data_IF_689466651810
#
_entry.id   IF_689466651810
#
_cell.length_a   1.000
_cell.length_b   1.000
_cell.length_c   1.000
_cell.angle_alpha   90.00
_cell.angle_beta   90.00
_cell.angle_gamma   90.00
#
_symmetry.space_group_name_H-M   'P 1'
#
loop_
_entity.id
_entity.type
_entity.pdbx_description
1 polymer ?
#
# COMPACT_ATOMS: atom_id res chain seq x y z
N UNK A 1 -58.41 2.01 -4.95
CA UNK A 1 -57.47 2.99 -4.67
C UNK A 1 -56.31 2.41 -6.00
N UNK A 2 -55.94 3.34 -6.89
CA UNK A 2 -54.53 3.82 -8.00
C UNK A 2 -53.36 2.96 -7.08
N UNK A 3 -52.21 2.43 -7.59
CA UNK A 3 -51.49 1.77 -6.59
C UNK A 3 -50.43 2.97 -7.12
N UNK A 4 -49.85 3.20 -5.78
CA UNK A 4 -48.94 4.19 -5.82
C UNK A 4 -47.98 4.08 -7.10
N UNK A 5 -47.53 4.87 -8.35
CA UNK A 5 -46.88 4.78 -9.37
C UNK A 5 -44.99 5.45 -8.90
N UNK A 6 -44.43 4.40 -8.00
CA UNK A 6 -43.00 4.89 -7.86
C UNK A 6 -42.59 5.28 -9.31
N UNK A 7 -42.29 6.52 -9.26
CA UNK A 7 -41.41 6.81 -10.86
C UNK A 7 -40.02 6.75 -10.17
N UNK A 8 -39.35 5.79 -11.24
CA UNK A 8 -37.61 5.90 -11.03
C UNK A 8 -37.00 7.21 -11.35
N UNK A 9 -37.13 8.22 -11.41
CA UNK A 9 -36.95 9.31 -12.30
C UNK A 9 -36.57 10.07 -10.35
N UNK A 10 -38.03 9.65 -9.90
CA UNK A 10 -37.01 10.68 -8.65
C UNK A 10 -35.80 10.12 -7.84
N UNK A 11 -35.96 8.82 -8.37
CA UNK A 11 -34.20 8.37 -7.43
C UNK A 11 -32.97 8.56 -8.10
N UNK A 12 -33.40 9.00 -9.70
CA UNK A 12 -32.33 9.29 -10.25
C UNK A 12 -31.74 11.14 -10.33
N UNK A 13 -33.04 11.60 -10.11
CA UNK A 13 -32.82 13.47 -9.62
C UNK A 13 -32.09 13.19 -8.25
N UNK A 14 -32.93 12.32 -7.40
CA UNK A 14 -32.27 12.23 -6.29
C UNK A 14 -30.45 12.15 -6.03
N UNK A 15 -30.38 11.11 -6.77
CA UNK A 15 -29.05 10.76 -7.02
C UNK A 15 -27.94 11.36 -8.03
N UNK A 16 -28.33 11.83 -8.73
CA UNK A 16 -27.57 13.27 -9.65
C UNK A 16 -27.30 14.35 -8.59
N UNK A 17 -28.45 14.89 -7.49
CA UNK A 17 -27.86 16.35 -6.95
C UNK A 17 -26.96 15.54 -5.56
N UNK A 18 -27.15 14.27 -5.59
CA UNK A 18 -26.49 14.15 -4.10
C UNK A 18 -24.93 13.29 -4.09
N UNK A 19 -24.99 12.40 -5.71
CA UNK A 19 -23.93 11.69 -6.56
C UNK A 19 -23.76 10.24 -5.46
N UNK A 20 -24.17 10.46 -4.06
CA UNK A 20 -24.47 8.99 -3.50
C UNK A 20 -25.45 9.43 -2.69
N UNK A 21 -26.12 7.89 -2.46
CA UNK A 21 -27.29 7.63 -1.48
C UNK A 21 -27.10 6.27 -0.92
N UNK A 22 -27.88 6.42 0.67
CA UNK A 22 -28.03 5.15 1.81
C UNK A 22 -29.30 4.63 1.07
N UNK A 23 -29.95 3.53 0.77
CA UNK A 23 -31.03 2.62 1.38
C UNK A 23 -31.90 3.43 1.82
N UNK A 24 -31.95 3.65 3.07
CA UNK A 24 -33.01 4.82 3.55
C UNK A 24 -33.16 5.83 2.56
N UNK A 25 -32.27 6.67 2.47
CA UNK A 25 -32.68 8.24 1.74
C UNK A 25 -32.97 7.85 0.22
N UNK A 26 -32.90 6.18 -0.34
CA UNK A 26 -33.95 6.40 -1.26
C UNK A 26 -34.83 6.01 -1.35
N UNK A 27 -35.20 5.25 0.09
CA UNK A 27 -36.76 5.06 0.39
C UNK A 27 -37.19 6.47 0.49
N UNK A 28 -37.04 7.22 1.56
CA UNK A 28 -37.22 8.72 1.59
C UNK A 28 -37.89 9.38 0.72
N UNK A 29 -36.98 9.24 -0.47
CA UNK A 29 -36.93 10.56 -1.72
C UNK A 29 -38.07 9.48 -2.87
N UNK A 30 -38.15 8.08 -2.50
CA UNK A 30 -39.32 7.77 -3.85
C UNK A 30 -40.51 7.51 -3.02
N UNK A 31 -40.85 7.59 -1.72
CA UNK A 31 -41.84 7.76 -0.96
C UNK A 31 -41.89 6.13 -0.16
N UNK A 32 -41.31 5.03 -0.59
CA UNK A 32 -41.42 3.81 -0.61
C UNK A 32 -40.99 3.03 0.85
N UNK A 33 -41.89 2.30 1.84
CA UNK A 33 -41.25 1.89 2.81
C UNK A 33 -40.64 0.26 2.22
N UNK A 34 -40.86 -0.52 1.36
CA UNK A 34 -40.27 -1.64 0.92
C UNK A 34 -38.77 -1.53 -0.51
N UNK A 35 -38.18 -2.12 0.97
CA UNK A 35 -36.29 -2.46 0.49
C UNK A 35 -36.86 -2.58 -1.69
N UNK A 36 -36.97 -3.82 -1.80
CA UNK A 36 -37.63 -4.37 -2.85
C UNK A 36 -38.00 -3.20 -3.72
N UNK A 37 -39.03 -2.13 -3.56
CA UNK A 37 -39.72 -1.18 -4.64
C UNK A 37 -38.51 -0.25 -4.96
N UNK A 38 -37.40 -0.02 -4.48
CA UNK A 38 -36.70 0.89 -4.32
C UNK A 38 -35.66 -0.08 -5.69
N UNK A 39 -35.51 -1.05 -5.00
CA UNK A 39 -33.84 -1.99 -5.71
C UNK A 39 -34.76 -2.28 -7.39
N UNK A 40 -36.22 -2.77 -7.53
CA UNK A 40 -36.90 -2.25 -8.95
C UNK A 40 -36.70 -1.34 -9.88
N UNK A 41 -36.84 -0.07 -8.70
CA UNK A 41 -36.44 0.98 -9.62
C UNK A 41 -35.27 1.71 -9.60
N UNK A 42 -34.28 1.09 -9.17
CA UNK A 42 -32.66 1.30 -9.58
C UNK A 42 -32.26 0.23 -10.77
N UNK A 43 -32.76 -0.84 -10.68
CA UNK A 43 -32.79 -2.01 -11.54
C UNK A 43 -32.52 -1.22 -13.45
N UNK A 44 -33.81 0.07 -13.13
CA UNK A 44 -33.73 0.57 -14.36
C UNK A 44 -32.89 1.52 -14.66
N UNK A 45 -32.39 2.26 -13.83
CA UNK A 45 -31.13 3.23 -13.42
C UNK A 45 -29.35 2.33 -13.62
N UNK A 46 -29.38 2.05 -14.82
CA UNK A 46 -27.61 2.30 -14.40
C UNK A 46 -27.08 2.37 -13.32
N UNK A 47 -27.07 1.41 -12.11
CA UNK A 47 -26.43 2.37 -10.88
C UNK A 47 -25.59 1.05 -10.78
N UNK A 48 -24.63 1.83 -9.39
CA UNK A 48 -23.34 1.35 -9.03
C UNK A 48 -23.92 1.30 -7.25
N UNK A 49 -23.19 0.12 -6.69
CA UNK A 49 -22.63 -0.09 -5.28
C UNK A 49 -21.57 0.05 -4.68
N UNK A 50 -21.21 0.85 -3.65
CA UNK A 50 -20.09 1.10 -3.12
C UNK A 50 -19.41 -0.22 -2.65
N UNK A 51 -17.95 -0.63 -2.97
CA UNK A 51 -17.27 -1.66 -2.61
C UNK A 51 -16.98 -1.69 -1.11
N UNK A 52 -17.01 -0.15 -0.36
CA UNK A 52 -16.51 -0.23 0.76
C UNK A 52 -17.88 0.10 2.21
N UNK A 53 -17.70 -0.09 3.29
CA UNK A 53 -19.10 0.49 3.82
C UNK A 53 -19.94 -0.50 3.36
N UNK A 54 -19.90 -2.09 3.48
CA UNK A 54 -20.75 -2.83 2.99
C UNK A 54 -21.12 -3.06 1.91
N UNK A 55 -21.17 -2.40 0.74
CA UNK A 55 -22.42 -2.17 -0.41
C UNK A 55 -23.36 -1.39 -0.07
N UNK A 56 -23.34 0.00 0.93
CA UNK A 56 -24.71 0.22 1.67
C UNK A 56 -24.68 1.56 0.68
N UNK A 57 -23.99 2.13 0.16
CA UNK A 57 -23.90 3.13 -0.73
C UNK A 57 -23.75 3.30 -2.33
N UNK A 58 -25.35 3.62 -3.55
CA UNK A 58 -25.38 3.99 -4.27
C UNK A 58 -25.43 5.05 -4.98
N UNK A 59 -24.55 5.00 -6.59
CA UNK A 59 -24.16 5.95 -7.14
C UNK A 59 -24.69 5.81 -9.02
N UNK A 60 -25.42 6.78 -9.64
CA UNK A 60 -25.76 6.42 -10.81
C UNK A 60 -24.03 6.18 -11.97
N UNK A 61 -24.03 5.43 -12.79
CA UNK A 61 -22.94 5.03 -13.28
C UNK A 61 -22.71 6.48 -14.41
N UNK A 62 -23.41 7.45 -14.53
CA UNK A 62 -23.63 8.52 -15.30
C UNK A 62 -22.93 9.33 -14.77
N UNK A 63 -23.24 9.53 -13.09
CA UNK A 63 -22.32 10.44 -12.21
C UNK A 63 -20.79 10.07 -12.11
N UNK A 64 -20.48 8.54 -12.33
CA UNK A 64 -19.30 8.33 -11.88
C UNK A 64 -18.20 8.34 -12.93
N UNK A 65 -16.89 9.10 -12.68
CA UNK A 65 -16.02 9.39 -13.33
C UNK A 65 -14.62 8.58 -12.41
N UNK A 66 -14.55 7.29 -13.23
CA UNK A 66 -13.33 6.69 -12.53
C UNK A 66 -11.70 6.83 -13.30
N UNK A 67 -10.92 6.37 -12.57
CA UNK A 67 -9.67 6.92 -12.59
C UNK A 67 -8.99 5.95 -13.43
N UNK A 68 -7.72 6.10 -14.21
CA UNK A 68 -7.26 5.21 -14.83
C UNK A 68 -6.95 3.22 -13.99
N UNK A 69 -6.98 3.37 -12.97
CA UNK A 69 -7.21 2.08 -12.23
C UNK A 69 -8.67 1.32 -12.07
N UNK A 70 -8.89 2.18 -12.25
CA UNK A 70 -10.83 1.56 -12.42
C UNK A 70 -11.67 2.30 -10.77
N UNK A 71 -11.26 3.05 -10.47
CA UNK A 71 -11.51 3.58 -8.91
C UNK A 71 -12.25 4.71 -8.89
N UNK A 72 -13.46 5.25 -8.06
CA UNK A 72 -13.93 6.64 -8.14
C UNK A 72 -14.35 6.66 -6.59
N UNK A 73 -13.89 7.88 -5.49
CA UNK A 73 -14.80 7.93 -4.22
C UNK A 73 -15.53 9.08 -4.61
N UNK A 74 -15.99 9.24 -3.25
CA UNK A 74 -17.15 10.45 -3.02
C UNK A 74 -17.17 10.56 -1.41
N UNK A 75 -17.16 11.53 -0.56
CA UNK A 75 -16.85 11.43 0.65
C UNK A 75 -16.36 10.35 1.47
N UNK A 76 -15.46 9.36 0.80
CA UNK A 76 -14.49 8.05 1.88
C UNK A 76 -15.24 7.10 1.38
N UNK A 77 -16.39 7.36 0.45
CA UNK A 77 -17.40 6.37 0.10
C UNK A 77 -16.50 5.60 -1.15
N UNK A 78 -16.01 4.19 -1.77
CA UNK A 78 -15.38 3.86 -2.71
C UNK A 78 -16.04 2.75 -3.81
N UNK A 79 -16.18 3.29 -5.08
CA UNK A 79 -17.03 2.24 -5.62
C UNK A 79 -15.57 2.11 -6.92
N UNK A 80 -16.16 0.56 -7.86
CA UNK A 80 -15.19 -0.03 -8.27
C UNK A 80 -15.49 -0.15 -9.78
N UNK A 81 -14.49 0.50 -11.10
CA UNK A 81 -15.55 -0.75 -12.15
C UNK A 81 -15.84 -1.62 -12.32
N UNK A 82 -15.03 -2.56 -11.34
CA UNK A 82 -15.38 -4.22 -11.22
C UNK A 82 -16.34 -4.73 -10.23
N UNK A 83 -17.23 -3.66 -9.49
CA UNK A 83 -18.36 -4.00 -8.75
C UNK A 83 -18.24 -4.12 -7.54
N UNK A 84 -18.14 -5.63 -7.21
CA UNK A 84 -17.75 -5.80 -5.30
C UNK A 84 -16.44 -5.67 -5.12
N UNK A 85 -16.02 -5.93 -3.82
CA UNK A 85 -14.55 -5.60 -3.52
C UNK A 85 -13.85 -7.10 -3.60
N UNK A 86 -14.32 -7.88 -3.30
CA UNK A 86 -13.78 -9.38 -4.41
C UNK A 86 -13.73 -9.28 -5.45
N UNK A 87 -14.27 -8.91 -6.50
CA UNK A 87 -14.20 -8.91 -8.00
C UNK A 87 -13.08 -7.82 -8.44
N UNK A 88 -12.79 -6.43 -7.67
CA UNK A 88 -12.35 -5.30 -7.56
C UNK A 88 -10.32 -5.90 -6.96
N UNK A 89 -10.24 -6.66 -5.72
CA UNK A 89 -9.37 -7.45 -5.61
C UNK A 89 -8.53 -8.42 -6.51
N UNK A 90 -9.33 -9.25 -7.24
CA UNK A 90 -9.24 -10.34 -8.30
C UNK A 90 -8.40 -9.55 -9.20
N UNK A 91 -9.50 -8.42 -9.93
CA UNK A 91 -8.89 -7.74 -10.80
C UNK A 91 -7.28 -7.34 -10.68
N UNK A 92 -7.41 -6.29 -9.68
CA UNK A 92 -6.51 -5.59 -9.38
C UNK A 92 -5.11 -6.49 -9.16
N UNK A 93 -5.31 -7.97 -8.89
CA UNK A 93 -4.37 -8.59 -8.70
C UNK A 93 -3.89 -9.48 -10.44
N UNK A 94 -4.99 -9.99 -10.86
CA UNK A 94 -4.55 -10.47 -12.41
C UNK A 94 -4.07 -8.88 -13.49
N UNK A 95 -4.04 -8.07 -13.02
CA UNK A 95 -3.69 -7.25 -14.26
C UNK A 95 -2.49 -6.11 -13.47
N UNK A 96 -2.01 -7.05 -12.08
CA UNK A 96 -0.60 -6.45 -12.08
C UNK A 96 0.36 -6.89 -12.68
N UNK A 97 1.18 -6.38 -12.68
CA UNK A 97 2.64 -6.94 -13.44
C UNK A 97 3.84 -7.80 -12.17
N UNK A 98 3.06 -7.53 -10.84
CA UNK A 98 4.34 -8.42 -10.21
C UNK A 98 3.28 -8.51 -8.94
N UNK A 99 1.89 -8.95 -8.81
CA UNK A 99 1.19 -9.37 -7.73
C UNK A 99 0.88 -8.38 -6.95
N UNK A 100 0.76 -8.29 -5.59
CA UNK A 100 -0.19 -7.63 -4.36
C UNK A 100 0.22 -8.69 -3.04
N UNK A 101 0.81 -7.67 -2.33
CA UNK A 101 0.82 -7.97 -0.42
C UNK A 101 -0.76 -7.14 -0.14
N UNK A 102 -1.02 -7.89 0.95
CA UNK A 102 -2.33 -7.72 1.37
C UNK A 102 -2.56 -6.30 1.55
N UNK A 103 -1.45 -5.92 2.29
CA UNK A 103 -1.25 -3.74 3.18
C UNK A 103 -1.31 -2.98 1.80
N UNK A 104 -0.32 -3.50 0.81
CA UNK A 104 -0.11 -2.75 -0.10
C UNK A 104 -1.44 -2.36 -1.05
N UNK A 105 -2.14 -3.31 -1.02
CA UNK A 105 -3.77 -3.62 -1.85
C UNK A 105 -4.81 -3.00 -0.96
N UNK A 106 -4.49 -2.83 -0.05
CA UNK A 106 -5.50 -2.30 1.14
C UNK A 106 -5.18 -1.09 1.19
N UNK A 107 -4.05 -0.55 1.30
CA UNK A 107 -3.72 1.00 1.08
C UNK A 107 -4.52 1.47 -0.23
N UNK A 108 -4.42 0.82 -1.47
CA UNK A 108 -4.43 1.30 -2.59
C UNK A 108 -6.18 1.32 -2.83
N UNK A 109 -7.05 -0.09 -2.20
CA UNK A 109 -8.03 -0.27 -2.39
C UNK A 109 -9.37 1.02 -1.53
N UNK A 110 -8.29 1.06 -0.24
CA UNK A 110 -8.79 1.86 0.88
C UNK A 110 -9.65 0.98 1.76
N UNK A 111 -9.65 -0.41 1.78
CA UNK A 111 -10.57 -1.55 2.07
C UNK A 111 -9.53 -2.28 2.88
N UNK A 112 -10.40 -2.86 4.13
CA UNK A 112 -9.51 -4.16 4.51
C UNK A 112 -10.10 -5.66 3.29
N UNK A 113 -8.76 -6.16 2.50
CA UNK A 113 -8.66 -7.35 2.00
C UNK A 113 -8.36 -8.84 1.82
N UNK A 114 -8.34 -8.95 3.29
CA UNK A 114 -8.07 -10.27 3.92
C UNK A 114 -8.88 -11.46 3.91
N UNK A 115 -9.77 -11.08 4.48
CA UNK A 115 -11.11 -11.84 3.44
C UNK A 115 -11.76 -12.09 2.38
N UNK A 116 -11.53 -10.60 1.54
CA UNK A 116 -11.57 -10.99 0.12
C UNK A 116 -10.52 -11.96 -0.48
N UNK A 117 -9.16 -11.62 -0.12
CA UNK A 117 -7.84 -12.53 -0.12
C UNK A 117 -8.03 -13.97 -0.36
N UNK A 118 -8.68 -14.24 1.43
CA UNK A 118 -8.99 -15.53 1.62
C UNK A 118 -9.47 -16.39 0.72
N UNK A 119 -10.76 -15.77 0.58
CA UNK A 119 -11.86 -16.50 -0.20
C UNK A 119 -11.56 -16.75 -1.66
N UNK A 120 -10.56 -15.93 -2.35
CA UNK A 120 -10.21 -16.17 -3.56
C UNK A 120 -9.32 -17.69 -3.90
N UNK A 121 -8.43 -17.28 -2.87
CA UNK A 121 -7.32 -18.42 -2.64
C UNK A 121 -7.90 -19.47 -2.41
N UNK A 122 -9.21 -19.69 -1.50
CA UNK A 122 -10.02 -21.18 -1.25
C UNK A 122 -11.21 -21.20 -2.66
N UNK A 123 -11.38 -20.49 -3.29
CA UNK A 123 -11.70 -20.56 -3.96
C UNK A 123 -10.87 -21.03 -5.80
N UNK A 124 -9.32 -21.21 -5.61
CA UNK A 124 -8.39 -21.27 -7.04
C UNK A 124 -8.91 -19.86 -7.82
N UNK A 125 -8.90 -19.33 -7.74
CA UNK A 125 -9.22 -17.84 -8.43
C UNK A 125 -7.91 -17.03 -7.96
N UNK A 126 -7.17 -17.10 -7.17
CA UNK A 126 -6.11 -16.24 -6.86
C UNK A 126 -4.72 -17.61 -6.11
N UNK A 127 -3.83 -17.32 -6.20
CA UNK A 127 -2.46 -18.14 -5.83
C UNK A 127 -2.35 -17.35 -4.63
N UNK A 128 -1.47 -17.66 -3.51
CA UNK A 128 -0.76 -17.23 -2.61
C UNK A 128 0.76 -17.68 -2.57
N UNK A 129 2.31 -17.37 -2.20
CA UNK A 129 3.22 -17.82 -2.43
C UNK A 129 3.98 -16.88 -1.25
N UNK A 130 4.29 -17.40 -0.46
CA UNK A 130 5.35 -16.50 0.42
C UNK A 130 6.62 -15.93 -0.42
N UNK A 131 7.45 -14.83 -0.09
CA UNK A 131 8.37 -13.96 -0.07
C UNK A 131 8.74 -12.59 0.78
N UNK A 132 9.81 -13.33 1.00
CA UNK A 132 10.24 -12.56 2.34
C UNK A 132 9.42 -12.15 3.33
N UNK A 133 9.53 -13.25 3.62
CA UNK A 133 8.07 -13.66 5.43
C UNK A 133 6.88 -12.78 5.01
N UNK A 134 6.33 -12.60 3.91
CA UNK A 134 5.07 -11.72 3.33
C UNK A 134 4.18 -12.89 2.54
N UNK A 135 3.70 -13.22 2.28
CA UNK A 135 2.57 -13.64 1.21
C UNK A 135 1.92 -12.58 0.28
N UNK A 136 2.56 -12.87 -1.09
CA UNK A 136 2.37 -12.42 -2.57
C UNK A 136 1.58 -13.11 -2.85
N UNK A 137 0.68 -12.28 -3.36
CA UNK A 137 -1.24 -12.59 -4.26
C UNK A 137 -1.10 -12.35 -5.65
N UNK A 138 -0.55 -13.58 -6.37
CA UNK A 138 -0.73 -13.72 -7.73
C UNK A 138 -2.30 -14.46 -8.62
N UNK A 139 -2.21 -14.19 -9.80
CA UNK A 139 -3.20 -14.96 -10.39
C UNK A 139 -3.25 -16.31 -10.47
N UNK A 140 -4.04 -16.81 -10.50
CA UNK A 140 -4.38 -18.23 -10.98
C UNK A 140 -4.16 -18.99 -12.16
N UNK A 141 -3.51 -18.12 -13.38
CA UNK A 141 -2.88 -19.01 -14.25
C UNK A 141 -1.82 -18.98 -13.99
N UNK A 142 -0.62 -20.16 -14.19
CA UNK A 142 0.17 -20.44 -13.48
C UNK A 142 1.36 -19.41 -14.29
N UNK A 143 1.18 -19.13 -15.60
CA UNK A 143 2.65 -18.74 -16.36
C UNK A 143 2.25 -17.30 -15.95
N UNK A 144 1.35 -16.53 -15.68
CA UNK A 144 1.16 -15.26 -15.23
C UNK A 144 1.48 -14.96 -14.23
N UNK A 145 1.17 -15.91 -12.70
CA UNK A 145 1.80 -16.13 -11.27
C UNK A 145 3.49 -15.95 -11.20
N UNK A 146 3.91 -17.07 -12.13
CA UNK A 146 5.61 -17.18 -12.39
C UNK A 146 6.15 -15.96 -12.67
N UNK A 147 5.30 -15.30 -13.66
CA UNK A 147 6.13 -13.73 -14.63
C UNK A 147 5.59 -12.78 -13.31
N UNK A 148 4.81 -12.61 -12.39
CA UNK A 148 4.52 -11.47 -11.47
C UNK A 148 5.21 -12.11 -10.03
N UNK A 149 5.68 -13.14 -9.77
CA UNK A 149 6.19 -13.68 -8.75
C UNK A 149 7.99 -13.37 -8.73
N UNK A 150 8.71 -13.18 -10.34
CA UNK A 150 9.79 -13.03 -10.65
C UNK A 150 9.99 -11.73 -11.10
N UNK A 151 9.03 -11.07 -11.45
CA UNK A 151 9.38 -9.29 -11.45
C UNK A 151 9.05 -8.84 -9.89
N UNK A 152 8.36 -9.43 -8.89
CA UNK A 152 8.33 -9.16 -7.63
C UNK A 152 10.02 -9.40 -7.11
N UNK A 153 10.38 -10.21 -7.19
CA UNK A 153 11.95 -10.80 -6.22
C UNK A 153 12.84 -10.10 -7.26
N UNK A 154 12.93 -9.45 -8.69
CA UNK A 154 13.62 -8.57 -9.16
C UNK A 154 13.62 -7.31 -8.53
N UNK A 155 12.29 -6.92 -8.45
CA UNK A 155 12.24 -5.73 -7.66
C UNK A 155 12.51 -5.44 -6.37
N UNK A 156 12.71 -6.55 -5.50
CA UNK A 156 13.10 -6.62 -4.14
C UNK A 156 14.25 -6.77 -3.91
N UNK A 157 15.40 -7.39 -4.83
CA UNK A 157 16.60 -7.24 -5.08
C UNK A 157 17.38 -6.14 -5.44
N UNK A 158 16.63 -5.05 -5.42
CA UNK A 158 17.37 -3.57 -6.14
C UNK A 158 16.63 -2.32 -5.31
N UNK A 159 16.67 -2.16 -4.14
CA UNK A 159 16.10 -1.26 -3.48
C UNK A 159 15.95 0.32 -3.85
N UNK A 160 17.07 0.61 -4.52
CA UNK A 160 17.72 2.08 -4.31
C UNK A 160 17.42 2.73 -5.88
N UNK A 161 16.81 2.46 -6.50
CA UNK A 161 16.02 3.29 -7.89
C UNK A 161 14.93 2.85 -8.27
N UNK A 162 14.05 3.62 -8.26
CA UNK A 162 12.62 3.52 -8.51
C UNK A 162 12.65 3.30 -10.02
N UNK A 163 13.15 3.54 -10.81
CA UNK A 163 13.81 3.41 -12.37
C UNK A 163 14.90 3.00 -12.88
N UNK A 164 14.96 2.35 -12.46
CA UNK A 164 16.46 1.29 -13.00
C UNK A 164 16.36 1.07 -14.72
N UNK A 165 15.22 0.65 -15.11
CA UNK A 165 15.19 0.86 -16.39
C UNK A 165 15.09 1.70 -17.46
N UNK A 166 15.04 3.18 -16.53
CA UNK A 166 15.10 4.19 -16.87
C UNK A 166 16.90 4.71 -17.85
N UNK A 167 17.54 4.21 -16.90
CA UNK A 167 18.97 4.48 -16.78
C UNK A 167 20.16 3.28 -17.63
N UNK A 168 19.39 2.35 -18.16
CA UNK A 168 20.19 1.01 -19.05
C UNK A 168 21.32 0.69 -18.62
N UNK A 169 21.24 0.64 -16.92
CA UNK A 169 22.64 0.16 -16.01
C UNK A 169 22.31 -1.08 -15.78
N UNK A 170 23.00 -2.07 -15.73
CA UNK A 170 22.57 -3.58 -15.27
C UNK A 170 22.91 -3.47 -13.59
N UNK A 171 22.16 -4.56 -13.11
CA UNK A 171 21.65 -4.36 -11.59
C UNK A 171 22.84 -4.59 -10.80
N UNK A 172 24.06 -5.25 -11.33
CA UNK A 172 25.48 -5.53 -10.85
C UNK A 172 26.21 -4.38 -11.19
N UNK A 173 26.01 -3.45 -11.82
CA UNK A 173 26.55 -1.83 -12.08
C UNK A 173 26.08 -1.14 -10.86
N UNK A 174 24.71 -1.16 -10.65
CA UNK A 174 24.09 -0.53 -10.03
C UNK A 174 24.39 -0.83 -8.45
N UNK A 175 24.46 -1.71 -8.13
CA UNK A 175 24.86 -2.15 -6.69
C UNK A 175 26.51 -1.81 -6.32
N UNK A 176 27.35 -1.91 -7.75
CA UNK A 176 28.45 -1.51 -7.55
C UNK A 176 28.92 0.16 -7.05
N UNK A 177 27.86 1.07 -8.17
CA UNK A 177 27.90 2.16 -7.49
C UNK A 177 27.40 2.60 -6.37
N UNK A 178 26.12 2.18 -6.21
CA UNK A 178 25.71 1.87 -4.50
C UNK A 178 26.82 1.75 -3.85
N UNK A 179 27.70 0.44 -3.62
CA UNK A 179 28.68 0.53 -2.40
C UNK A 179 29.75 1.55 -2.97
N UNK A 180 30.22 1.71 -3.87
CA UNK A 180 31.07 2.77 -3.72
C UNK A 180 30.14 3.91 -3.31
N UNK A 181 29.23 5.02 -3.45
CA UNK A 181 28.75 5.24 -2.94
C UNK A 181 28.63 5.82 -1.53
N UNK A 182 28.22 4.28 -0.97
CA UNK A 182 27.78 4.35 0.23
C UNK A 182 29.73 4.51 1.48
N UNK A 183 30.44 4.15 0.36
CA UNK A 183 31.95 4.00 1.10
C UNK A 183 32.08 5.70 0.93
N UNK A 184 31.98 6.24 0.37
CA UNK A 184 32.31 7.87 0.58
C UNK A 184 31.77 8.70 1.77
N UNK A 185 30.47 8.01 2.26
CA UNK A 185 29.65 8.66 3.32
C UNK A 185 30.43 8.78 4.69
N UNK A 186 29.97 9.49 5.61
CA UNK A 186 30.47 9.18 6.93
C UNK A 186 29.50 8.36 7.92
N UNK A 187 30.07 8.31 8.82
CA UNK A 187 29.54 7.16 9.62
C UNK A 187 28.17 7.20 10.06
N UNK A 188 27.04 8.60 10.33
CA UNK A 188 25.87 9.23 10.52
C UNK A 188 25.56 9.23 9.27
N UNK A 189 25.42 10.11 8.09
CA UNK A 189 25.74 9.51 6.80
C UNK A 189 25.39 8.11 5.74
N UNK A 190 26.15 6.80 6.44
CA UNK A 190 26.18 5.60 6.45
C UNK A 190 24.81 5.09 7.19
N UNK A 191 24.57 5.41 8.31
CA UNK A 191 23.52 5.12 9.04
C UNK A 191 22.67 5.69 8.83
N UNK A 192 22.50 6.86 8.58
CA UNK A 192 20.64 7.38 7.85
C UNK A 192 20.55 6.86 6.35
N UNK A 193 21.76 6.72 5.69
CA UNK A 193 21.40 6.08 4.48
C UNK A 193 20.52 4.59 4.40
N UNK A 194 21.13 3.51 5.30
CA UNK A 194 21.11 2.30 5.57
C UNK A 194 19.43 2.17 6.20
N UNK A 195 18.68 3.62 6.85
CA UNK A 195 17.97 3.00 7.58
C UNK A 195 17.14 4.23 6.53
N UNK A 196 16.89 4.85 6.10
CA UNK A 196 16.35 5.35 4.55
C UNK A 196 15.81 4.08 3.77
N UNK A 197 17.05 3.70 3.69
CA UNK A 197 16.79 2.47 2.14
C UNK A 197 16.21 1.26 2.82
N UNK A 198 15.83 0.70 4.66
CA UNK A 198 15.03 -0.23 5.09
C UNK A 198 13.81 0.24 5.33
N UNK A 199 13.33 1.67 5.22
CA UNK A 199 11.79 2.15 5.62
C UNK A 199 11.40 2.36 4.12
N UNK A 200 11.73 2.60 3.03
CA UNK A 200 11.47 1.90 1.25
C UNK A 200 11.18 0.35 1.28
N UNK A 201 12.24 -0.41 2.10
CA UNK A 201 11.75 -2.12 1.98
C UNK A 201 10.78 -2.57 2.15
N UNK A 202 10.59 -1.25 4.13
CA UNK A 202 9.43 -2.21 5.25
C UNK A 202 9.45 -3.36 5.80
N UNK A 203 8.76 -4.14 5.66
CA UNK A 203 9.33 -5.00 6.89
C UNK A 203 10.00 -6.04 6.58
N UNK A 204 11.25 -6.34 7.83
CA UNK A 204 12.30 -7.24 7.14
C UNK A 204 13.45 -6.23 6.26
N UNK A 205 13.50 -5.11 6.21
CA UNK A 205 14.37 -3.73 5.80
C UNK A 205 15.88 -3.74 6.05
N UNK A 206 15.51 -3.89 7.55
CA UNK A 206 16.96 -3.87 8.26
C UNK A 206 17.70 -5.08 8.14
N UNK A 207 17.16 -6.12 8.21
CA UNK A 207 18.21 -7.56 7.97
C UNK A 207 18.58 -7.35 6.83
N UNK A 208 17.63 -7.42 5.64
CA UNK A 208 18.89 -7.69 4.28
C UNK A 208 19.38 -6.16 3.84
N UNK A 209 18.82 -5.34 4.68
CA UNK A 209 19.86 -3.73 4.18
C UNK A 209 21.14 -4.40 4.97
N UNK A 210 21.16 -4.52 5.95
CA UNK A 210 22.56 -5.03 6.84
C UNK A 210 23.66 -5.97 6.13
N UNK A 211 22.81 -7.15 5.39
CA UNK A 211 23.61 -8.25 5.09
C UNK A 211 24.35 -7.67 3.59
N UNK A 212 23.46 -7.00 2.53
CA UNK A 212 23.97 -5.83 1.62
C UNK A 212 24.74 -4.68 1.72
N UNK A 213 24.83 -4.38 3.07
CA UNK A 213 25.71 -3.29 3.85
C UNK A 213 26.97 -3.89 4.52
N UNK A 214 26.76 -4.69 4.34
CA UNK A 214 27.83 -5.46 5.25
C UNK A 214 27.91 -4.70 6.74
N UNK A 215 26.54 -4.11 7.40
CA UNK A 215 26.51 -3.58 8.63
C UNK A 215 25.64 -4.56 9.77
N UNK A 216 25.69 -4.56 10.88
CA UNK A 216 24.87 -4.78 12.04
C UNK A 216 23.52 -4.30 11.47
N UNK A 217 22.61 -5.16 12.06
CA UNK A 217 20.88 -4.76 11.67
C UNK A 217 20.72 -4.00 12.78
N UNK A 218 20.90 -3.91 13.94
CA UNK A 218 20.87 -2.49 15.06
C UNK A 218 21.38 -1.49 14.32
N UNK A 219 22.19 -1.34 13.68
CA UNK A 219 22.82 -0.32 13.15
C UNK A 219 22.21 0.79 12.13
N UNK A 220 21.66 -0.10 11.18
CA UNK A 220 20.29 0.01 10.02
C UNK A 220 18.78 0.71 10.90
N UNK A 221 18.28 -0.06 12.26
CA UNK A 221 17.19 -0.06 12.97
C UNK A 221 16.98 1.73 13.61
N UNK A 222 18.45 1.66 13.76
CA UNK A 222 19.28 3.13 14.96
C UNK A 222 18.98 4.30 13.30
N UNK A 223 19.76 3.95 12.49
CA UNK A 223 19.06 4.72 11.17
C UNK A 223 18.12 5.13 11.20
N UNK A 224 16.96 4.03 10.98
CA UNK A 224 15.59 4.27 10.64
C UNK A 224 15.16 4.96 11.64
N UNK A 225 15.36 4.65 12.91
CA UNK A 225 14.79 5.37 14.12
C UNK A 225 15.10 6.70 14.13
N UNK A 226 16.12 7.52 14.03
CA UNK A 226 16.56 8.55 13.48
C UNK A 226 15.80 9.28 12.91
N UNK A 227 15.91 8.98 11.90
CA UNK A 227 14.78 9.63 10.59
C UNK A 227 13.59 9.90 11.15
N UNK A 228 12.84 8.78 11.63
CA UNK A 228 11.25 8.69 11.84
C UNK A 228 11.31 10.19 13.00
N UNK A 229 12.47 9.46 13.90
CA UNK A 229 12.08 10.93 15.43
C UNK A 229 12.35 12.09 14.77
N UNK A 230 12.74 12.65 13.47
CA UNK A 230 13.88 13.75 13.03
C UNK A 230 15.11 14.03 13.82
N UNK A 231 15.22 13.10 14.47
CA UNK A 231 16.17 13.63 15.45
C UNK A 231 17.83 13.25 14.97
N UNK A 232 18.26 14.51 13.84
CA UNK A 232 19.50 14.27 13.32
C UNK A 232 20.34 15.27 13.95
N UNK A 233 21.51 14.78 14.44
CA UNK A 233 22.30 16.01 14.85
C UNK A 233 23.37 16.69 13.46
N UNK A 234 22.90 18.03 13.19
CA UNK A 234 23.32 18.42 12.06
C UNK A 234 24.60 19.02 12.68
N UNK A 235 25.94 18.86 12.05
CA UNK A 235 27.23 19.50 11.88
C UNK A 235 28.23 18.81 13.03
N UNK A 236 27.54 17.88 13.91
CA UNK A 236 28.58 16.95 14.91
C UNK A 236 28.75 15.54 14.34
N UNK A 237 29.42 14.48 13.98
CA UNK A 237 29.39 13.27 13.58
C UNK A 237 29.27 12.27 15.03
N UNK A 238 29.92 12.63 16.05
CA UNK A 238 29.39 12.14 17.34
C UNK A 238 28.77 13.37 18.30
N UNK A 239 27.63 12.76 19.34
CA UNK A 239 27.20 13.21 20.41
C UNK A 239 27.98 13.77 21.12
N UNK A 240 27.77 15.15 22.13
CA UNK A 240 28.60 15.75 22.82
C UNK A 240 28.88 14.47 24.42
N UNK A 241 30.21 14.08 24.73
CA UNK A 241 30.15 12.97 25.47
C UNK A 241 30.65 11.79 25.20
N UNK A 242 30.51 11.23 24.25
CA UNK A 242 31.15 10.35 23.53
C UNK A 242 32.71 9.87 22.88
N UNK A 243 33.67 10.51 23.95
CA UNK A 243 34.99 10.17 24.10
C UNK A 243 35.56 9.68 25.00
N UNK A 244 36.98 9.02 24.69
CA UNK A 244 37.13 8.46 26.13
C UNK A 244 37.51 9.09 27.44
N UNK A 245 37.25 8.87 28.32
CA UNK A 245 37.49 9.98 29.77
C UNK A 245 39.15 10.01 29.76
N UNK A 246 39.24 11.34 29.97
CA UNK A 246 40.31 11.30 30.42
C UNK A 246 41.13 10.63 31.72
N UNK A 247 42.37 10.03 31.48
CA UNK A 247 42.73 8.82 32.62
C UNK A 247 43.39 10.15 33.34
N UNK A 248 42.80 10.37 34.77
CA UNK A 248 43.30 11.50 35.69
C UNK A 248 45.07 10.50 36.10
N UNK A 249 45.77 11.04 35.44
CA UNK A 249 47.19 11.22 36.30
C UNK A 249 47.09 11.03 38.08
N UNK A 250 47.45 9.57 38.02
CA UNK A 250 47.58 10.20 39.72
C UNK A 250 48.61 10.94 40.18
N UNK A 251 48.70 11.61 41.40
CA UNK A 251 50.21 12.31 41.23
C UNK A 251 50.88 11.34 41.97
N UNK A 252 52.76 11.88 41.96
CA UNK A 252 53.64 11.33 42.14
C UNK A 252 53.54 11.06 43.96
N UNK A 253 53.59 9.88 44.59
CA UNK A 253 53.71 9.86 46.01
C UNK A 253 55.22 10.17 46.32
N UNK A 254 55.27 11.04 47.52
CA UNK A 254 56.82 11.69 47.58
C UNK A 254 56.69 10.58 48.64
N UNK A 255 57.96 9.90 48.23
CA UNK A 255 58.70 9.25 49.39
C UNK A 255 59.10 10.27 50.25
N UNK A 256 59.18 9.96 51.72
CA UNK A 256 59.98 10.71 53.02
C UNK A 256 60.76 9.16 53.40
#
# INVERSE_FOLDING_TARGET
>A
MRPLAFDPKTLRKHLLRHKIATLPELKDALGASADLTVFRKLKLLDYLSSYTHRGRYYALRETVRFDDVGLWSHDAVWFSRYGTLVSTVESFVNQSPRGWFADELADVLHAEVQDPLHDLVRGERLRRSEVAGRYLYTSADGRHARDQLRARQTSQSVPLVADASALQVSPDELKAAILLFYSLLDEQQRRLFAGLESIKLGHGGDTVLAEFLGLDPHTVARGRQQLLDRNIATGRTRRSGGGRKPVEKKPPTSSR
#
